data_IF_276521010809
#
_entry.id   IF_276521010809
#
_cell.length_a   1.000
_cell.length_b   1.000
_cell.length_c   1.000
_cell.angle_alpha   90.00
_cell.angle_beta   90.00
_cell.angle_gamma   90.00
#
_symmetry.space_group_name_H-M   'P 1'
#
loop_
_entity.id
_entity.type
_entity.pdbx_description
1 polymer ?
#
# COMPACT_ATOMS: atom_id res chain seq x y z
N UNK A 1 -2.87 12.36 3.34
CA UNK A 1 -2.20 12.20 2.15
C UNK A 1 -1.37 11.16 1.62
N UNK A 2 -0.87 10.40 0.60
CA UNK A 2 -0.81 8.69 0.30
C UNK A 2 0.61 9.26 -0.61
N UNK A 3 1.45 8.65 0.00
CA UNK A 3 3.02 8.61 -0.58
C UNK A 3 3.10 7.17 -1.85
N UNK A 4 2.71 6.37 -1.33
CA UNK A 4 2.39 4.70 -2.29
C UNK A 4 0.87 4.19 -2.54
N UNK A 5 0.54 4.06 -3.42
CA UNK A 5 -1.14 3.73 -3.78
C UNK A 5 -0.83 2.44 -4.85
N UNK A 6 -1.25 1.43 -4.88
CA UNK A 6 -1.64 0.00 -5.71
C UNK A 6 -2.56 -0.67 -5.26
N UNK A 7 -2.67 -1.65 -6.79
CA UNK A 7 -3.40 -3.09 -5.82
C UNK A 7 -2.34 -3.71 -5.86
N UNK A 8 -2.79 -4.75 -4.66
CA UNK A 8 -1.97 -5.86 -4.49
C UNK A 8 -0.71 -6.25 -5.41
N UNK A 9 -1.12 -6.87 -6.41
CA UNK A 9 -0.11 -7.47 -7.12
C UNK A 9 0.53 -6.30 -7.73
N UNK A 10 0.53 -5.12 -7.99
CA UNK A 10 1.74 -4.38 -8.27
C UNK A 10 2.87 -4.20 -7.74
N UNK A 11 1.81 -4.02 -6.04
CA UNK A 11 2.73 -3.69 -4.88
C UNK A 11 3.75 -5.23 -4.80
N UNK A 12 3.28 -6.57 -5.13
CA UNK A 12 4.23 -7.50 -4.91
C UNK A 12 5.14 -7.66 -6.13
N UNK A 13 4.95 -6.88 -7.62
CA UNK A 13 5.59 -6.49 -8.46
C UNK A 13 6.53 -5.73 -7.95
N UNK A 14 6.43 -4.80 -7.79
CA UNK A 14 7.29 -3.66 -7.66
C UNK A 14 8.61 -4.21 -6.28
N UNK A 15 8.29 -4.84 -5.27
CA UNK A 15 8.74 -5.30 -4.49
C UNK A 15 9.72 -6.17 -5.01
N UNK A 16 9.42 -7.14 -6.05
CA UNK A 16 10.15 -8.22 -6.41
C UNK A 16 10.78 -7.56 -7.45
N UNK A 17 10.63 -6.35 -7.95
CA UNK A 17 11.70 -6.14 -9.20
C UNK A 17 12.67 -5.15 -8.44
N UNK A 18 12.72 -4.71 -6.94
CA UNK A 18 13.34 -3.57 -6.54
C UNK A 18 13.26 -2.60 -6.85
N UNK A 19 11.50 -1.74 -7.13
CA UNK A 19 11.12 -0.48 -7.31
C UNK A 19 10.14 0.29 -6.72
N UNK A 20 9.99 -0.16 -5.56
CA UNK A 20 8.66 0.22 -4.68
C UNK A 20 9.73 1.00 -3.53
N UNK A 21 10.96 0.59 -3.40
CA UNK A 21 11.35 2.05 -2.64
C UNK A 21 12.15 3.02 -3.48
N UNK A 22 12.33 2.67 -4.84
CA UNK A 22 12.42 4.01 -5.11
C UNK A 22 10.49 4.98 -5.76
N UNK A 23 10.48 4.18 -5.99
CA UNK A 23 8.53 4.95 -6.09
C UNK A 23 8.58 5.33 -4.53
N UNK A 24 8.30 5.38 -3.29
CA UNK A 24 7.91 5.67 -2.18
C UNK A 24 9.10 6.63 -2.04
N UNK A 25 10.47 6.92 -2.42
CA UNK A 25 11.22 7.81 -1.80
C UNK A 25 11.43 9.16 -2.98
N UNK A 26 10.97 8.72 -4.10
CA UNK A 26 10.46 9.72 -5.68
C UNK A 26 9.40 10.39 -5.44
N UNK A 27 7.98 9.61 -4.67
CA UNK A 27 7.05 10.21 -4.52
C UNK A 27 6.98 10.77 -3.56
N UNK A 28 7.86 10.67 -2.06
CA UNK A 28 7.88 11.37 -0.86
C UNK A 28 8.26 12.94 -0.59
N UNK A 29 9.55 12.83 -1.99
CA UNK A 29 10.56 13.79 -2.12
C UNK A 29 9.81 14.94 -3.31
N UNK A 30 8.30 14.98 -3.80
CA UNK A 30 7.65 15.43 -4.85
C UNK A 30 6.60 15.95 -4.00
N UNK A 31 5.96 15.05 -3.00
CA UNK A 31 5.31 15.49 -1.91
C UNK A 31 4.96 16.23 -0.44
N UNK A 32 6.12 15.83 -0.02
CA UNK A 32 6.83 16.35 1.43
C UNK A 32 8.20 17.02 1.11
N UNK A 33 8.98 16.28 0.29
CA UNK A 33 10.33 17.40 0.45
C UNK A 33 11.40 15.82 0.71
N UNK A 34 12.75 16.69 1.16
CA UNK A 34 13.97 15.23 1.48
C UNK A 34 13.64 14.47 2.18
N UNK A 35 14.13 13.07 2.27
CA UNK A 35 13.98 11.57 2.92
C UNK A 35 15.09 11.66 3.32
N UNK A 36 14.88 11.10 4.81
CA UNK A 36 16.16 10.31 5.30
C UNK A 36 16.47 9.48 4.63
N UNK A 37 17.85 8.84 4.76
CA UNK A 37 18.30 7.30 3.85
C UNK A 37 18.34 6.48 5.17
N UNK A 38 17.79 6.30 6.92
CA UNK A 38 17.36 5.86 7.70
C UNK A 38 16.04 5.33 7.62
N UNK A 39 14.75 6.16 7.05
CA UNK A 39 13.45 5.98 6.36
C UNK A 39 13.58 5.29 5.17
N UNK A 40 14.17 5.56 4.44
CA UNK A 40 14.57 4.49 3.21
C UNK A 40 15.06 2.97 3.08
N UNK A 41 15.98 2.69 4.10
CA UNK A 41 16.31 1.38 4.93
C UNK A 41 15.07 0.78 5.63
N UNK A 42 14.36 1.45 6.38
CA UNK A 42 13.53 1.03 7.31
C UNK A 42 12.14 0.43 6.30
N UNK A 43 11.49 1.05 5.28
CA UNK A 43 10.73 0.94 3.81
C UNK A 43 11.18 -0.51 3.29
N UNK A 44 12.81 -0.13 2.69
CA UNK A 44 13.00 -1.62 2.49
C UNK A 44 13.18 -2.89 3.03
N UNK A 45 13.59 -2.97 3.90
CA UNK A 45 13.56 -3.80 5.02
C UNK A 45 12.23 -4.44 5.82
N UNK A 46 11.34 -3.85 5.86
CA UNK A 46 9.50 -3.65 6.31
C UNK A 46 8.82 -3.90 5.22
N UNK A 47 9.10 -3.66 3.74
CA UNK A 47 8.52 -3.90 2.94
C UNK A 47 8.40 -5.58 2.26
N UNK A 48 10.02 -6.10 2.17
CA UNK A 48 10.18 -7.54 2.20
C UNK A 48 9.47 -7.98 3.11
N UNK A 49 9.63 -8.09 4.24
CA UNK A 49 8.11 -8.47 4.89
C UNK A 49 6.78 -8.69 4.64
N UNK A 50 6.17 -7.59 4.01
CA UNK A 50 4.77 -7.47 3.99
C UNK A 50 4.86 -8.06 2.57
N UNK A 51 5.87 -8.61 1.54
CA UNK A 51 5.73 -9.02 0.44
C UNK A 51 5.44 -10.41 1.03
N UNK A 52 6.12 -10.90 2.21
CA UNK A 52 5.87 -12.46 2.08
C UNK A 52 4.18 -12.82 2.78
N UNK A 53 3.64 -11.34 3.85
CA UNK A 53 2.55 -11.76 3.98
C UNK A 53 1.23 -11.24 3.26
N UNK A 54 1.71 -10.45 2.09
CA UNK A 54 0.84 -9.97 1.06
C UNK A 54 1.00 -11.40 -0.02
N UNK A 55 1.46 -12.02 -0.04
CA UNK A 55 1.94 -13.07 -1.13
C UNK A 55 1.06 -14.71 -1.01
N UNK A 56 -0.19 -14.20 0.41
CA UNK A 56 -1.11 -15.00 0.60
C UNK A 56 -2.32 -14.46 -0.25
N UNK A 57 -2.68 -15.71 -1.04
CA UNK A 57 -3.96 -15.98 -2.15
C UNK A 57 -5.05 -15.84 -1.25
N UNK A 58 -5.11 -15.93 -0.08
CA UNK A 58 -6.47 -15.03 0.72
C UNK A 58 -7.07 -13.83 0.40
N UNK A 59 -5.97 -12.90 0.94
CA UNK A 59 -5.77 -11.81 0.74
C UNK A 59 -6.47 -11.38 -1.31
N UNK A 60 -7.26 -10.65 -1.90
CA UNK A 60 -7.78 -10.63 -2.63
C UNK A 60 -6.75 -9.70 -3.57
N UNK A 61 -6.40 -10.08 -5.03
CA UNK A 61 -4.90 -9.50 -5.72
C UNK A 61 -5.62 -7.91 -6.53
N UNK A 62 -6.35 -7.56 -6.32
CA UNK A 62 -6.67 -6.36 -6.40
C UNK A 62 -7.62 -5.45 -5.16
N UNK A 63 -6.95 -5.95 -3.74
CA UNK A 63 -6.87 -5.95 -2.74
C UNK A 63 -6.03 -4.21 -2.84
N UNK A 64 -6.34 -3.37 -2.49
CA UNK A 64 -5.52 -1.86 -2.37
C UNK A 64 -4.46 -1.72 -1.00
N UNK A 65 -3.47 -1.18 -1.55
CA UNK A 65 -1.94 -1.24 -0.64
C UNK A 65 -1.99 0.22 -1.05
N UNK A 66 -2.08 1.02 0.62
CA UNK A 66 -1.26 2.02 0.58
C UNK A 66 -0.30 2.88 1.89
N UNK A 67 0.90 3.47 1.45
CA UNK A 67 2.16 3.25 1.82
C UNK A 67 2.10 4.66 2.52
N UNK A 68 2.20 4.89 3.98
CA UNK A 68 3.17 5.95 4.17
C UNK A 68 1.72 7.62 3.66
N UNK A 69 0.15 6.69 4.80
CA UNK A 69 -0.58 7.60 4.77
C UNK A 69 -1.00 9.06 6.01
N UNK A 70 -0.40 9.90 5.34
CA UNK A 70 -0.41 11.10 6.11
C UNK A 70 -2.05 11.57 7.21
N UNK A 71 -2.29 11.43 8.24
CA UNK A 71 -3.96 11.44 8.61
C UNK A 71 -4.22 12.94 8.58
N UNK A 72 -4.69 14.09 8.06
CA UNK A 72 -4.97 15.33 7.59
C UNK A 72 -5.29 15.46 9.19
N UNK A 73 -4.84 17.04 9.05
CA UNK A 73 -4.63 18.39 10.07
C UNK A 73 -3.99 17.51 11.85
N UNK A 74 -3.10 16.41 11.39
CA UNK A 74 -2.28 15.45 12.17
C UNK A 74 -0.85 15.28 11.84
N UNK A 75 -0.16 14.78 13.14
CA UNK A 75 1.46 14.84 12.73
C UNK A 75 1.59 13.28 12.64
N UNK A 76 0.10 12.27 12.53
CA UNK A 76 0.28 11.21 12.44
C UNK A 76 0.18 10.46 11.56
N UNK A 77 0.86 9.15 11.60
CA UNK A 77 0.62 8.14 10.23
C UNK A 77 0.02 7.24 10.15
N UNK A 78 -0.53 6.48 9.13
CA UNK A 78 -0.15 5.08 8.69
C UNK A 78 0.57 4.63 7.90
N UNK A 79 1.90 3.71 8.42
CA UNK A 79 2.53 3.73 7.23
C UNK A 79 2.06 2.40 6.38
N UNK A 80 1.07 1.71 7.05
CA UNK A 80 0.79 0.93 5.67
C UNK A 80 -0.61 0.21 5.78
N UNK A 81 -1.96 0.17 4.88
CA UNK A 81 -2.79 0.28 4.56
C UNK A 81 -3.57 -0.91 3.42
N UNK A 82 -4.01 -1.76 4.13
CA UNK A 82 -4.61 -2.70 3.23
C UNK A 82 -5.94 -2.30 3.08
N UNK A 83 -6.89 -2.31 2.01
CA UNK A 83 -8.31 -2.19 1.66
C UNK A 83 -8.81 -3.17 1.19
N UNK A 84 -10.10 -3.50 0.99
CA UNK A 84 -10.73 -4.60 -0.08
C UNK A 84 -12.69 -4.18 -0.10
N UNK A 85 -13.25 -4.51 -0.43
CA UNK A 85 -13.95 -4.31 -0.65
C UNK A 85 -15.08 -5.63 -0.38
N UNK A 86 -16.23 -6.56 0.36
CA UNK A 86 -16.77 -7.70 0.04
C UNK A 86 -17.90 -7.28 -1.05
N UNK A 87 -17.73 -7.93 -2.12
CA UNK A 87 -19.06 -8.12 -3.25
C UNK A 87 -20.28 -7.63 -2.31
N UNK A 88 -21.08 -6.88 -2.89
CA UNK A 88 -22.65 -6.33 -1.87
C UNK A 88 -23.76 -7.47 -2.82
N UNK A 89 -23.88 -8.28 -2.12
CA UNK A 89 -24.58 -9.49 -2.45
C UNK A 89 -26.37 -8.75 -2.43
N UNK A 90 -26.39 -8.32 -3.76
CA UNK A 90 -28.19 -7.89 -3.67
C UNK A 90 -28.74 -9.15 -3.56
N UNK A 91 -29.97 -8.66 -2.39
CA UNK A 91 -30.71 -10.14 -2.48
C UNK A 91 -31.70 -9.78 -3.71
N UNK A 92 -31.71 -11.00 -4.12
CA UNK A 92 -33.14 -11.65 -5.08
C UNK A 92 -33.90 -11.02 -4.60
N UNK A 93 -34.43 -10.31 -4.73
CA UNK A 93 -35.91 -9.90 -4.38
C UNK A 93 -36.37 -10.70 -5.62
N UNK A 94 -36.92 -11.71 -5.13
CA UNK A 94 -37.76 -12.37 -6.58
C UNK A 94 -38.96 -11.57 -6.65
N UNK A 95 -39.24 -10.82 -7.80
CA UNK A 95 -40.32 -10.23 -8.33
C UNK A 95 -40.96 -11.84 -9.44
N UNK A 96 -41.55 -12.13 -8.47
CA UNK A 96 -43.00 -12.92 -9.64
C UNK A 96 -43.80 -12.16 -9.31
#
# INVERSE_FOLDING_TARGET
MIIYESAKTAFLNDVFNDELVNNITKNYNSKIGKINEREVRAWDNSMQYMFRVLSDHEIPDNAGIAIEFKIPHTSRRVDFLISGKKKIRIPLLLWN
#
